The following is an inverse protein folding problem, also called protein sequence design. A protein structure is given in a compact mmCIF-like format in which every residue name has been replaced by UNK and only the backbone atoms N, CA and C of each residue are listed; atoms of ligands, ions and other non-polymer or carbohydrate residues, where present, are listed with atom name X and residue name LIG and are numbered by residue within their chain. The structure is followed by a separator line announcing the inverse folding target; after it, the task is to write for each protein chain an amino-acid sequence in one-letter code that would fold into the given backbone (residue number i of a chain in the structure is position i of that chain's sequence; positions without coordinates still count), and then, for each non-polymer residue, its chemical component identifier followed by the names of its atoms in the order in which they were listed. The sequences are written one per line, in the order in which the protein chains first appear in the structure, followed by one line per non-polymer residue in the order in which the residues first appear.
data_IF_727908818216
#
_entry.id   IF_727908818216
#
_cell.length_a   1.000
_cell.length_b   1.000
_cell.length_c   1.000
_cell.angle_alpha   90.00
_cell.angle_beta   90.00
_cell.angle_gamma   90.00
#
_symmetry.space_group_name_H-M   'P 1'
#
loop_
_entity.id
_entity.type
_entity.pdbx_description
1 polymer ?
#
# COMPACT_ATOMS: atom_id res chain seq x y z
N UNK A 1 -14.21 -14.64 4.80
CA UNK A 1 -15.24 -13.79 6.00
C UNK A 1 -15.46 -11.93 5.44
N UNK A 2 -16.82 -11.61 4.97
CA UNK A 2 -16.92 -10.50 5.06
C UNK A 2 -17.34 -10.04 5.97
N UNK A 3 -16.97 -8.61 6.46
CA UNK A 3 -17.82 -7.25 7.32
C UNK A 3 -18.90 -7.12 6.07
N UNK A 4 -19.81 -6.65 7.27
CA UNK A 4 -21.51 -6.15 7.11
C UNK A 4 -21.85 -4.97 5.65
N UNK A 5 -20.39 -5.03 5.31
CA UNK A 5 -20.01 -3.62 4.39
C UNK A 5 -19.40 -3.87 3.45
N UNK A 6 -19.16 -5.44 3.14
CA UNK A 6 -18.45 -5.87 1.74
C UNK A 6 -17.02 -5.74 2.40
N UNK A 7 -16.18 -5.13 3.31
CA UNK A 7 -15.02 -4.83 3.80
C UNK A 7 -14.36 -6.23 4.95
N UNK A 8 -13.27 -6.17 4.68
CA UNK A 8 -12.68 -7.50 5.19
C UNK A 8 -12.93 -7.49 6.36
N UNK A 9 -13.11 -8.62 7.26
CA UNK A 9 -12.56 -8.16 8.91
C UNK A 9 -11.46 -8.27 9.54
N UNK A 10 -11.51 -7.41 10.30
CA UNK A 10 -10.11 -7.22 11.11
C UNK A 10 -10.96 -7.23 12.47
N UNK A 11 -10.01 -7.79 13.54
CA UNK A 11 -9.94 -7.70 15.01
C UNK A 11 -9.50 -6.57 16.02
N UNK A 12 -9.69 -5.84 17.47
CA UNK A 12 -8.90 -5.13 17.46
C UNK A 12 -7.35 -5.46 17.76
N UNK A 13 -6.85 -4.52 18.13
CA UNK A 13 -5.37 -4.88 18.27
C UNK A 13 -5.08 -5.47 17.04
N UNK A 14 -5.22 -5.76 16.17
CA UNK A 14 -4.56 -6.36 14.85
C UNK A 14 -3.74 -5.24 13.82
N UNK A 15 -2.70 -5.52 13.56
CA UNK A 15 -1.61 -4.56 12.47
C UNK A 15 -1.64 -5.02 11.71
N UNK A 16 -2.28 -3.85 10.46
CA UNK A 16 -2.72 -4.45 9.53
C UNK A 16 -1.69 -3.28 8.17
N UNK A 17 -1.04 -3.51 7.60
CA UNK A 17 -0.39 -3.07 6.52
C UNK A 17 -1.53 -3.05 5.16
N UNK A 18 -1.66 -1.20 4.99
CA UNK A 18 -2.57 -0.68 3.37
C UNK A 18 -1.37 -0.83 2.45
N UNK A 19 -1.60 -1.60 1.49
CA UNK A 19 -0.88 -1.27 0.15
C UNK A 19 -1.84 -1.18 -0.79
N UNK A 20 -1.97 0.52 -0.93
CA UNK A 20 -2.45 0.72 -2.20
C UNK A 20 -1.97 0.67 -3.55
N UNK A 21 -2.58 0.68 -4.60
CA UNK A 21 -2.20 -0.08 -6.23
C UNK A 21 -3.58 0.19 -7.04
N UNK A 22 -2.62 0.29 -8.09
CA UNK A 22 -3.84 -0.02 -9.90
C UNK A 22 -3.87 -1.15 -9.75
N UNK A 23 -3.28 -2.35 -9.34
CA UNK A 23 -2.64 -3.60 -10.00
C UNK A 23 -2.75 -3.99 -11.22
N UNK A 24 -2.31 -3.56 -11.89
CA UNK A 24 -3.60 -3.87 -13.90
C UNK A 24 -1.69 -4.06 -14.33
N UNK A 25 -1.65 -5.61 -14.68
CA UNK A 25 -2.24 -6.41 -13.87
C UNK A 25 -1.66 -6.98 -12.20
N UNK A 26 -1.98 -6.90 -11.16
CA UNK A 26 -1.40 -7.86 -10.49
C UNK A 26 -0.38 -8.90 -10.89
N UNK A 27 1.01 -9.30 -9.96
CA UNK A 27 1.84 -9.94 -10.12
C UNK A 27 2.82 -9.83 -9.46
N UNK A 28 4.03 -11.27 -9.59
CA UNK A 28 4.25 -11.57 -8.59
C UNK A 28 5.33 -10.48 -7.40
N UNK A 29 5.85 -9.45 -8.14
CA UNK A 29 6.46 -8.48 -7.33
C UNK A 29 5.63 -7.63 -6.53
N UNK A 30 4.27 -7.63 -6.54
CA UNK A 30 3.54 -7.20 -5.66
C UNK A 30 3.30 -7.89 -4.61
N UNK A 31 3.31 -9.20 -4.92
CA UNK A 31 2.90 -10.35 -3.51
C UNK A 31 4.50 -10.57 -3.02
N UNK A 32 5.38 -10.34 -3.37
CA UNK A 32 7.04 -10.65 -2.74
C UNK A 32 7.20 -9.36 -1.70
N UNK A 33 6.60 -7.77 -2.27
CA UNK A 33 6.45 -6.56 -1.23
C UNK A 33 5.98 -6.80 -0.05
N UNK A 34 4.45 -7.20 -0.60
CA UNK A 34 3.65 -7.34 0.89
C UNK A 34 4.52 -8.30 1.69
N UNK A 35 4.61 -9.62 1.29
CA UNK A 35 5.48 -10.91 2.36
C UNK A 35 6.42 -10.04 2.86
N UNK A 36 7.36 -9.51 2.37
CA UNK A 36 8.43 -8.44 3.01
C UNK A 36 7.56 -7.51 4.30
N UNK A 37 6.39 -6.62 3.43
CA UNK A 37 6.11 -5.76 4.36
C UNK A 37 5.44 -6.85 5.33
N UNK A 38 4.38 -8.02 5.46
CA UNK A 38 4.20 -9.06 6.34
C UNK A 38 5.51 -9.23 7.77
N UNK A 39 6.99 -9.28 7.15
CA UNK A 39 7.79 -9.64 7.93
C UNK A 39 8.21 -8.64 8.37
N UNK A 40 8.66 -7.67 7.67
CA UNK A 40 9.19 -7.07 8.55
C UNK A 40 9.12 -5.64 9.38
N UNK A 41 7.59 -5.13 9.39
CA UNK A 41 7.11 -4.65 9.86
C UNK A 41 5.91 -5.43 11.08
N UNK A 42 6.03 -6.64 11.42
CA UNK A 42 5.21 -7.20 12.21
C UNK A 42 3.88 -7.62 12.03
N UNK A 43 3.11 -7.35 10.73
CA UNK A 43 2.03 -7.51 10.02
C UNK A 43 0.98 -8.45 10.56
N UNK A 44 0.00 -8.69 11.41
CA UNK A 44 -1.24 -9.71 10.98
C UNK A 44 -1.73 -9.85 9.83
N UNK A 45 -1.68 -8.75 8.98
CA UNK A 45 -2.35 -8.88 7.66
C UNK A 45 -1.60 -8.07 6.66
N UNK A 46 -2.11 -7.75 5.49
CA UNK A 46 -2.28 -6.80 4.62
C UNK A 46 -3.15 -6.60 3.57
N UNK A 47 -3.85 -5.56 3.28
CA UNK A 47 -4.95 -5.56 2.78
C UNK A 47 -4.26 -4.78 1.52
N UNK A 48 -4.61 -5.36 0.14
CA UNK A 48 -3.99 -4.53 -1.41
C UNK A 48 -5.56 -3.40 -1.31
N UNK A 49 -5.51 -2.73 -1.51
CA UNK A 49 -6.48 -1.31 -1.31
C UNK A 49 -6.57 -0.93 -3.34
N UNK A 50 -7.13 -1.86 -3.95
CA UNK A 50 -7.11 -1.72 -5.44
C UNK A 50 -8.14 -0.94 -5.57
N UNK A 51 -7.34 0.41 -6.47
CA UNK A 51 -7.99 1.37 -6.81
C UNK A 51 -8.61 1.61 -8.28
N UNK A 52 -10.04 2.37 -7.75
CA UNK A 52 -10.96 2.50 -9.25
C UNK A 52 -10.58 2.55 -10.40
N UNK A 53 -9.31 3.48 -10.40
CA UNK A 53 -8.23 4.23 -11.03
C UNK A 53 -9.20 5.64 -11.61
N UNK A 54 -8.42 6.45 -12.15
CA UNK A 54 -8.07 8.38 -12.34
C UNK A 54 -9.34 7.89 -13.80
N UNK A 55 -10.40 8.21 -13.24
CA UNK A 55 -11.83 8.22 -14.67
C UNK A 55 -11.46 9.35 -15.75
N UNK A 56 -10.75 10.73 -15.53
CA UNK A 56 -9.68 11.48 -16.43
C UNK A 56 -8.50 10.89 -17.60
N UNK A 57 -8.42 9.54 -17.44
CA UNK A 57 -7.67 8.89 -18.19
C UNK A 57 -8.20 8.65 -19.49
N UNK A 58 -7.86 8.57 -20.91
CA UNK A 58 -8.27 7.85 -21.78
C UNK A 58 -8.50 6.43 -22.23
N UNK A 59 -7.37 5.66 -21.27
CA UNK A 59 -7.49 4.35 -21.25
C UNK A 59 -7.61 4.11 -19.45
N UNK A 60 -8.65 3.44 -18.98
CA UNK A 60 -9.01 3.12 -17.39
C UNK A 60 -7.88 2.26 -17.78
N UNK A 61 -7.62 1.46 -16.34
CA UNK A 61 -7.14 -0.01 -16.28
C UNK A 61 -8.24 -1.16 -16.15
N UNK A 62 -7.90 -2.16 -16.24
CA UNK A 62 -9.27 -3.28 -16.57
C UNK A 62 -9.96 -2.79 -15.22
N UNK A 63 -11.15 -3.61 -15.61
CA UNK A 63 -12.37 -3.48 -14.36
C UNK A 63 -11.67 -3.70 -13.39
N UNK A 64 -12.63 -3.20 -11.88
CA UNK A 64 -12.00 -3.24 -11.17
C UNK A 64 -12.10 -4.52 -9.82
N UNK A 65 -13.24 -5.38 -10.16
CA UNK A 65 -13.53 -6.62 -10.14
C UNK A 65 -12.80 -7.77 -10.77
N UNK A 66 -12.46 -7.32 -12.10
CA UNK A 66 -11.37 -8.25 -12.92
C UNK A 66 -10.18 -8.34 -12.25
N UNK A 67 -9.03 -7.23 -11.91
CA UNK A 67 -8.06 -6.82 -10.66
C UNK A 67 -8.47 -7.31 -9.67
N UNK A 68 -9.46 -7.74 -8.88
CA UNK A 68 -9.62 -8.16 -7.62
C UNK A 68 -9.30 -9.86 -7.71
N UNK A 69 -10.72 -9.76 -9.00
CA UNK A 69 -10.46 -11.58 -9.21
C UNK A 69 -8.95 -11.97 -9.26
N UNK A 70 -8.58 -11.13 -9.94
CA UNK A 70 -6.76 -11.71 -10.27
C UNK A 70 -5.62 -11.84 -9.43
N UNK A 71 -6.43 -10.70 -8.24
CA UNK A 71 -4.98 -10.23 -7.25
C UNK A 71 -5.71 -11.73 -6.19
N UNK A 72 -6.69 -11.75 -6.22
CA UNK A 72 -7.22 -12.82 -4.94
C UNK A 72 -6.63 -14.71 -5.88
N UNK A 73 -6.75 -14.90 -7.39
CA UNK A 73 -6.35 -15.84 -7.44
C UNK A 73 -4.69 -16.14 -7.44
N UNK A 74 -3.94 -14.84 -7.78
CA UNK A 74 -2.34 -14.76 -7.80
C UNK A 74 -1.73 -15.28 -5.85
N UNK A 75 -3.02 -14.52 -4.89
CA UNK A 75 -2.62 -14.77 -3.34
C UNK A 75 -2.62 -16.29 -2.73
N UNK A 76 -1.80 -16.98 -2.63
CA UNK A 76 -2.46 -18.00 -1.59
C UNK A 76 -2.29 -18.31 0.10
N UNK A 77 -1.53 -17.27 0.58
CA UNK A 77 -1.51 -16.82 1.48
C UNK A 77 -2.91 -15.76 2.34
N UNK A 78 -3.58 -16.73 3.42
CA UNK A 78 -4.44 -15.77 3.97
C UNK A 78 -4.95 -14.51 4.86
N UNK A 79 -3.33 -14.01 5.34
CA UNK A 79 -3.16 -12.80 5.68
C UNK A 79 -2.98 -11.77 4.54
N UNK A 80 -3.16 -11.94 3.42
CA UNK A 80 -3.43 -11.22 2.09
C UNK A 80 -4.52 -11.41 2.21
N UNK A 81 -5.23 -10.04 1.91
CA UNK A 81 -6.24 -9.57 1.60
C UNK A 81 -6.75 -8.80 0.41
N UNK A 82 -7.37 -9.31 -0.77
CA UNK A 82 -7.27 -8.27 -2.06
C UNK A 82 -9.20 -7.77 -1.66
N UNK A 83 -8.69 -6.50 -2.18
CA UNK A 83 -9.98 -5.06 -1.72
C UNK A 83 -10.47 -4.49 -2.56
N UNK A 84 -11.62 -4.33 -2.92
CA UNK A 84 -11.97 -2.68 -3.42
C UNK A 84 -12.53 -1.71 -2.66
N UNK A 85 -11.99 -1.89 -1.29
CA UNK A 85 -12.62 -0.87 0.18
C UNK A 85 -12.80 0.36 -1.00
N UNK A 86 -11.95 0.99 -1.53
CA UNK A 86 -11.85 2.14 -1.84
C UNK A 86 -13.30 2.61 -2.18
N UNK A 87 -13.37 1.66 -3.57
CA UNK A 87 -15.46 1.60 -4.36
C UNK A 87 -16.49 1.50 -3.26
N UNK A 88 -16.14 0.82 -2.27
CA UNK A 88 -17.39 1.00 -1.21
C UNK A 88 -17.72 1.46 -0.33
N UNK A 89 -16.68 2.45 0.11
CA UNK A 89 -16.31 3.70 0.90
C UNK A 89 -16.66 4.72 0.13
N UNK A 90 -16.95 4.65 -1.19
CA UNK A 90 -16.88 6.16 -2.03
C UNK A 90 -15.77 6.84 -1.97
N UNK A 91 -14.64 6.70 -1.46
CA UNK A 91 -13.56 6.85 -1.25
C UNK A 91 -12.60 7.42 -2.28
N UNK A 92 -11.59 8.07 -3.20
CA UNK A 92 -10.40 7.96 -4.28
C UNK A 92 -9.21 8.76 -3.68
N UNK A 93 -9.54 8.86 -2.63
CA UNK A 93 -8.08 10.05 -2.18
C UNK A 93 -7.79 9.03 -0.95
N UNK A 94 -6.43 8.92 -0.98
CA UNK A 94 -5.63 7.98 -0.10
C UNK A 94 -6.28 8.69 1.28
N UNK A 95 -6.00 10.05 1.91
CA UNK A 95 -6.47 10.38 3.39
C UNK A 95 -8.08 9.87 3.21
N UNK A 96 -8.44 10.27 2.76
CA UNK A 96 -10.16 9.68 2.57
C UNK A 96 -10.75 8.51 3.00
N UNK A 97 -9.58 7.29 2.70
CA UNK A 97 -9.31 6.16 2.79
C UNK A 97 -9.20 5.47 3.81
N UNK A 98 -7.90 6.70 4.46
CA UNK A 98 -7.40 6.27 5.21
C UNK A 98 -8.36 6.72 7.14
N UNK A 99 -8.93 7.55 6.72
CA UNK A 99 -9.80 8.17 7.33
C UNK A 99 -11.31 7.60 7.58
N UNK A 100 -11.93 7.08 6.64
CA UNK A 100 -12.90 5.48 6.77
C UNK A 100 -12.27 4.80 7.51
N UNK A 101 -11.23 3.77 7.15
CA UNK A 101 -10.73 2.77 7.37
C UNK A 101 -10.76 3.05 9.39
N UNK A 102 -10.09 3.99 9.14
CA UNK A 102 -9.60 4.01 10.88
C UNK A 102 -11.59 4.46 11.53
N UNK A 103 -12.31 4.87 10.82
CA UNK A 103 -13.57 5.19 11.67
C UNK A 103 -13.99 3.69 11.65
N UNK A 104 -14.46 2.77 10.61
CA UNK A 104 -14.74 1.70 10.88
C UNK A 104 -13.90 0.77 12.03
N UNK A 105 -12.39 0.59 11.64
CA UNK A 105 -11.45 0.03 12.98
C UNK A 105 -10.90 1.16 13.96
N UNK A 106 -11.71 1.50 14.97
CA UNK A 106 -10.85 2.15 15.68
C UNK A 106 -9.92 1.78 16.56
N UNK A 107 -9.95 0.42 16.88
CA UNK A 107 -8.65 -0.30 17.65
C UNK A 107 -7.96 -0.93 16.90
N UNK A 108 -8.15 -1.30 15.63
CA UNK A 108 -6.98 -1.61 14.58
C UNK A 108 -5.51 -0.65 14.63
N UNK A 109 -4.64 -1.36 14.04
CA UNK A 109 -3.76 -0.20 14.01
C UNK A 109 -2.97 -0.83 12.46
N UNK A 110 -3.41 0.69 11.81
CA UNK A 110 -2.86 0.81 10.51
C UNK A 110 -1.87 0.92 9.67
N UNK A 111 -1.24 0.89 9.07
CA UNK A 111 0.28 1.00 8.57
C UNK A 111 0.11 0.69 7.12
N UNK A 112 0.38 2.36 6.73
CA UNK A 112 0.94 2.53 4.70
C UNK A 112 2.11 1.84 3.92
N UNK A 113 1.46 1.83 3.43
CA UNK A 113 2.89 0.79 2.40
C UNK A 113 3.14 1.37 1.57
N UNK A 114 3.96 1.69 1.44
CA UNK A 114 4.62 2.05 0.26
C UNK A 114 6.25 2.04 -0.75
N UNK A 115 6.25 1.67 -1.72
CA UNK A 115 7.68 1.63 -2.03
C UNK A 115 8.71 3.13 -2.24
N UNK A 116 9.71 3.13 -2.19
CA UNK A 116 11.05 4.04 -1.96
C UNK A 116 10.11 5.02 -3.31
N UNK A 117 9.78 4.51 -4.44
CA UNK A 117 9.41 5.48 -5.71
C UNK A 117 8.59 6.44 -5.00
N UNK A 118 7.51 5.66 -4.69
CA UNK A 118 6.69 6.32 -4.03
C UNK A 118 6.91 7.54 -3.07
N UNK A 119 7.89 7.29 -1.94
CA UNK A 119 8.66 8.34 -1.19
C UNK A 119 8.95 9.36 -1.35
N UNK A 120 9.33 9.01 -3.43
CA UNK A 120 10.31 10.13 -3.77
C UNK A 120 9.33 11.04 -3.96
N UNK A 121 8.01 11.26 -4.32
CA UNK A 121 6.64 12.32 -5.15
C UNK A 121 5.55 11.70 -3.96
N UNK A 122 5.77 11.30 -2.87
CA UNK A 122 4.88 11.71 -1.99
C UNK A 122 4.28 12.96 -1.20
N UNK A 123 5.52 13.88 -1.72
CA UNK A 123 5.01 15.16 -1.58
C UNK A 123 4.25 15.54 -2.39
N UNK A 124 3.91 15.57 -3.45
CA UNK A 124 2.95 15.79 -4.48
C UNK A 124 1.49 14.70 -4.18
N UNK A 125 1.45 14.13 -3.50
CA UNK A 125 0.22 13.70 -3.33
C UNK A 125 -0.69 14.53 -2.66
N UNK A 126 -2.26 14.02 -2.68
CA UNK A 126 -3.14 14.96 -2.28
C UNK A 126 -3.29 14.49 -0.51
N UNK A 127 -3.46 16.00 -0.03
CA UNK A 127 -2.97 15.95 1.71
C UNK A 127 -2.35 14.89 2.10
N UNK A 128 -0.91 14.56 1.77
CA UNK A 128 -0.04 14.35 1.82
C UNK A 128 0.43 14.08 3.57
N UNK A 129 0.48 15.18 4.05
CA UNK A 129 0.14 15.56 5.47
C UNK A 129 -0.37 14.67 6.48
N UNK A 130 -1.52 15.23 5.95
CA UNK A 130 -2.56 14.60 6.76
C UNK A 130 -2.52 13.21 6.43
N UNK A 131 -1.73 12.24 5.24
CA UNK A 131 -1.59 10.85 5.39
C UNK A 131 -0.65 10.47 6.40
N UNK A 132 0.37 11.61 6.55
CA UNK A 132 1.61 10.94 7.47
C UNK A 132 1.20 10.91 8.78
N UNK A 133 0.60 11.92 9.15
CA UNK A 133 -0.02 12.17 10.50
C UNK A 133 -1.02 11.42 10.69
N UNK A 134 -1.82 10.55 10.44
CA UNK A 134 -3.02 9.90 10.77
C UNK A 134 -2.32 8.32 10.45
N UNK A 135 -1.46 7.94 9.74
CA UNK A 135 -0.94 6.31 9.96
C UNK A 135 0.58 6.54 9.90
N UNK A 136 1.26 5.46 10.52
CA UNK A 136 2.71 5.07 10.23
C UNK A 136 2.57 4.80 9.07
N UNK A 137 4.55 4.92 8.52
CA UNK A 137 4.54 4.78 6.89
C UNK A 137 5.41 3.59 6.99
N UNK A 138 5.18 2.45 6.33
CA UNK A 138 6.77 1.62 6.17
C UNK A 138 6.98 1.57 4.64
N UNK A 139 8.03 2.04 4.23
CA UNK A 139 8.47 2.46 2.57
C UNK A 139 9.82 1.45 2.65
N UNK A 140 9.70 0.37 1.47
CA UNK A 140 10.14 -0.37 1.10
C UNK A 140 10.45 -0.23 0.11
N UNK A 141 12.19 -0.30 -0.13
CA UNK A 141 13.10 -0.03 -0.91
C UNK A 141 13.84 -0.91 -1.77
N UNK A 142 13.76 -0.98 -2.91
CA UNK A 142 15.06 -1.78 -4.15
C UNK A 142 16.22 -1.60 -4.03
N UNK A 143 16.58 -2.16 -4.37
CA UNK A 143 18.43 -1.92 -4.38
C UNK A 143 18.61 -0.49 -5.59
N UNK A 144 19.40 0.05 -5.01
CA UNK A 144 19.39 1.69 -6.23
C UNK A 144 18.91 2.73 -6.08
N UNK A 145 16.98 2.14 -5.18
CA UNK A 145 16.38 3.55 -5.11
C UNK A 145 16.79 4.24 -3.73
N UNK A 146 17.39 3.77 -2.83
CA UNK A 146 17.68 4.10 -1.53
C UNK A 146 17.83 5.80 -1.25
N UNK A 147 18.86 6.29 -1.94
CA UNK A 147 19.72 7.56 -1.48
C UNK A 147 18.47 8.63 -2.23
N UNK A 148 17.54 8.40 -3.24
CA UNK A 148 16.94 9.59 -4.33
C UNK A 148 15.66 9.10 -2.94
N UNK A 149 15.23 8.06 -2.43
CA UNK A 149 13.84 8.00 -1.86
C UNK A 149 14.43 8.86 -0.32
N UNK A 150 15.77 8.60 0.14
CA UNK A 150 16.32 9.31 1.94
C UNK A 150 16.24 10.83 1.37
N UNK A 151 16.71 11.46 0.23
CA UNK A 151 16.52 12.60 -0.12
C UNK A 151 15.63 13.49 -0.96
N UNK A 152 14.80 12.72 -0.25
CA UNK A 152 13.26 13.34 -1.33
C UNK A 152 12.78 14.18 -0.12
N UNK A 153 12.01 15.39 -1.06
CA UNK A 153 11.34 16.74 -0.20
C UNK A 153 10.53 15.79 0.83
N UNK A 154 9.90 14.74 0.74
CA UNK A 154 9.05 14.16 1.78
C UNK A 154 9.62 13.41 3.15
N UNK A 155 10.65 12.97 2.72
CA UNK A 155 11.61 12.26 3.73
C UNK A 155 12.43 13.27 4.43
N UNK A 156 12.99 14.23 3.95
CA UNK A 156 13.32 15.31 4.21
C UNK A 156 12.59 16.22 5.17
N UNK A 157 11.20 16.51 5.05
CA UNK A 157 10.21 17.31 5.73
C UNK A 157 9.85 16.35 7.08
N UNK A 158 10.04 14.96 7.01
CA UNK A 158 9.48 14.52 8.32
C UNK A 158 10.72 13.54 8.80
N UNK A 159 12.20 13.76 8.50
CA UNK A 159 12.92 13.62 8.88
C UNK A 159 13.56 13.50 10.48
N UNK A 160 12.58 14.03 11.03
CA UNK A 160 12.78 14.21 12.86
C UNK A 160 11.46 12.95 13.03
N UNK A 161 10.53 12.13 12.35
CA UNK A 161 9.91 11.38 12.60
C UNK A 161 10.39 9.73 11.90
N UNK A 162 11.68 10.00 11.34
CA UNK A 162 12.49 8.86 10.84
C UNK A 162 12.78 8.24 11.73
N UNK A 163 12.42 6.28 11.88
CA UNK A 163 12.08 5.60 12.78
C UNK A 163 13.37 4.48 11.96
N UNK A 164 14.53 3.90 12.55
CA UNK A 164 15.67 3.25 12.58
C UNK A 164 15.05 1.56 12.46
N UNK A 165 15.49 1.01 11.13
CA UNK A 165 15.36 0.38 10.29
C UNK A 165 15.10 -1.09 11.31
N UNK A 166 15.78 -0.86 12.56
CA UNK A 166 15.73 -2.50 13.43
C UNK A 166 14.49 -2.54 14.52
N UNK A 167 13.54 -0.70 14.15
CA UNK A 167 12.97 -0.69 15.12
C UNK A 167 11.32 -1.27 13.98
N UNK A 168 11.48 -1.48 12.75
CA UNK A 168 10.59 -1.81 11.69
C UNK A 168 9.31 -2.69 12.40
N UNK A 169 9.99 -3.93 12.97
CA UNK A 169 8.41 -4.24 13.96
C UNK A 169 7.52 -4.21 14.52
N UNK A 170 8.43 -3.11 14.92
CA UNK A 170 7.18 -1.73 16.17
C UNK A 170 6.45 -1.15 15.52
N UNK A 171 6.94 -0.59 14.05
CA UNK A 171 6.52 0.58 13.49
C UNK A 171 4.47 0.81 13.51
N UNK A 172 4.28 -0.44 14.03
CA UNK A 172 2.12 -0.92 13.75
C UNK A 172 1.96 0.16 15.21
N UNK A 173 2.96 0.19 16.00
CA UNK A 173 2.46 0.29 17.52
C UNK A 173 2.99 1.65 17.72
N UNK A 174 3.37 2.32 17.02
CA UNK A 174 3.79 4.02 17.41
C UNK A 174 2.69 4.90 17.12
N UNK A 175 2.97 6.22 17.15
CA UNK A 175 2.04 7.45 17.26
C UNK A 175 2.84 7.43 15.80
N UNK A 176 1.44 8.17 15.10
CA UNK A 176 1.81 8.85 14.07
C UNK A 176 2.08 10.57 14.26
N UNK A 177 2.85 10.60 13.55
CA UNK A 177 3.77 10.44 12.11
C UNK A 177 4.93 9.72 12.71
N UNK A 178 5.23 8.72 11.73
CA UNK A 178 6.40 8.00 11.82
C UNK A 178 6.48 6.57 10.86
N UNK A 179 7.47 6.61 10.54
CA UNK A 179 8.14 6.14 9.43
C UNK A 179 9.76 5.52 9.27
N UNK A 180 9.75 4.29 8.28
CA UNK A 180 10.79 3.57 8.48
C UNK A 180 11.15 3.20 6.91
N UNK A 181 12.22 3.04 6.69
CA UNK A 181 12.66 2.83 5.05
C UNK A 181 13.41 0.93 5.27
N UNK A 182 12.86 0.20 4.95
CA UNK A 182 13.66 -1.28 4.79
C UNK A 182 14.28 -1.50 3.92
N UNK A 183 15.38 -2.32 3.52
CA UNK A 183 16.13 -2.73 2.24
C UNK A 183 15.30 -4.06 1.75
N UNK A 184 14.67 -4.56 0.75
CA UNK A 184 14.94 -5.75 0.61
C UNK A 184 15.31 -6.47 -0.93
N UNK A 185 15.62 -7.30 -0.86
CA UNK A 185 16.99 -7.72 -1.81
C UNK A 185 16.04 -8.42 -2.97
N UNK A 186 16.69 -7.77 -4.14
CA UNK A 186 16.19 -8.00 -6.13
C UNK A 186 15.04 -8.83 -5.71
N UNK A 187 14.01 -8.34 -6.45
CA UNK A 187 13.09 -9.13 -7.33
C UNK A 187 13.13 -8.74 -9.36
N UNK A 188 13.45 -9.44 -10.12
CA UNK A 188 13.46 -9.04 -11.24
C UNK A 188 12.11 -8.58 -11.74
N UNK A 189 10.82 -8.70 -10.86
CA UNK A 189 9.25 -8.49 -11.66
C UNK A 189 8.81 -6.74 -11.25
N UNK A 190 8.78 -6.32 -12.57
CA UNK A 190 8.07 -5.28 -12.42
C UNK A 190 6.45 -4.77 -13.17
N UNK A 191 5.28 -4.45 -12.83
CA UNK A 191 4.54 -4.06 -13.70
C UNK A 191 4.33 -3.72 -15.12
N UNK A 192 5.24 -2.75 -15.22
CA UNK A 192 5.61 -1.98 -16.33
C UNK A 192 5.65 -2.97 -17.65
N UNK A 193 7.07 -3.77 -16.91
CA UNK A 193 7.55 -5.15 -17.82
C UNK A 193 6.60 -5.78 -18.85
N UNK A 194 5.64 -6.49 -17.47
CA UNK A 194 4.55 -7.19 -17.51
C UNK A 194 3.51 -6.33 -19.36
N UNK A 195 3.75 -5.24 -18.44
CA UNK A 195 2.42 -4.76 -19.96
C UNK A 195 2.81 -4.47 -21.41
N UNK A 196 4.51 -4.20 -21.29
CA UNK A 196 4.79 -4.43 -22.55
C UNK A 196 4.75 -5.77 -22.92
N UNK A 197 4.82 -6.67 -22.47
CA UNK A 197 4.46 -8.11 -23.15
C UNK A 197 2.99 -8.78 -23.18
N UNK A 198 2.08 -7.54 -23.18
CA UNK A 198 0.66 -8.12 -23.51
C UNK A 198 0.53 -7.13 -25.05
N UNK A 199 0.28 -7.28 -25.86
CA UNK A 199 -0.46 -6.59 -27.04
C UNK A 199 -1.52 -5.97 -26.45
N UNK A 200 -1.65 -4.83 -26.69
CA UNK A 200 -2.48 -3.36 -26.53
C UNK A 200 -3.81 -3.64 -26.97
N UNK A 201 -4.84 -4.07 -26.00
CA UNK A 201 -5.94 -4.58 -26.31
C UNK A 201 -7.00 -3.00 -26.42
N UNK A 202 -6.58 -2.64 -26.85
CA UNK A 202 -7.77 -1.82 -27.50
C UNK A 202 -8.93 -2.58 -28.44
N UNK A 203 -9.92 -2.98 -27.91
CA UNK A 203 -11.63 -2.59 -28.97
C UNK A 203 -12.02 -1.90 -28.65
#
# INVERSE_FOLDING_TARGET
MHHRWGLPAALPGQRIGLLGGSFDPPHAGHLHITRMALQRFGLDRVWWLVSPGNPLKPCGPAPLDARIAAGRRLIQDPRILVTGAEARLGTRRTADTIAALQAHWPAVRFVWLMGSDNLVQFDRWDRWREIAARVPIGVIARPGSRTRARTSRAALMLAAHRVPEHCAPRLADMAAPAWVLVNVPMSPLSSSAIRRARPAACG
#
